data_IF_136286219138
#
_entry.id   IF_136286219138
#
_cell.length_a   1.000
_cell.length_b   1.000
_cell.length_c   1.000
_cell.angle_alpha   90.00
_cell.angle_beta   90.00
_cell.angle_gamma   90.00
#
_symmetry.space_group_name_H-M   'P 1'
#
loop_
_entity.id
_entity.type
_entity.pdbx_description
1 polymer ?
#
# COMPACT_ATOMS: atom_id res chain seq x y z
N UNK A 1 5.67 -3.99 7.44
CA UNK A 1 4.81 -3.90 6.18
C UNK A 1 4.47 -5.33 6.14
N UNK A 2 2.94 -5.31 5.58
CA UNK A 2 1.66 -6.21 5.34
C UNK A 2 2.59 -7.11 4.53
N UNK A 3 2.81 -8.34 5.28
CA UNK A 3 3.44 -9.12 3.88
C UNK A 3 2.63 -9.27 2.21
N UNK A 4 1.28 -8.75 2.04
CA UNK A 4 0.79 -9.36 1.05
C UNK A 4 1.32 -8.38 0.34
N UNK A 5 1.67 -6.71 0.63
CA UNK A 5 2.01 -5.64 -0.42
C UNK A 5 3.70 -5.81 -0.94
N UNK A 6 4.41 -6.79 -0.67
CA UNK A 6 5.76 -7.28 -1.09
C UNK A 6 5.75 -8.44 -2.10
N UNK A 7 4.47 -8.94 -2.22
CA UNK A 7 4.31 -10.32 -2.84
C UNK A 7 4.44 -10.50 -4.12
N UNK A 8 5.52 -11.53 -4.50
CA UNK A 8 5.74 -11.88 -5.72
C UNK A 8 4.16 -11.52 -7.10
N UNK A 9 3.48 -12.39 -6.76
CA UNK A 9 2.05 -12.01 -7.44
C UNK A 9 1.59 -10.49 -7.66
N UNK A 10 1.75 -9.91 -6.72
CA UNK A 10 1.70 -8.25 -6.94
C UNK A 10 2.50 -7.56 -7.94
N UNK A 11 3.56 -7.72 -7.30
CA UNK A 11 4.62 -7.22 -8.84
C UNK A 11 4.79 -7.93 -9.72
N UNK A 12 4.05 -8.89 -10.50
CA UNK A 12 4.40 -9.59 -11.44
C UNK A 12 2.97 -8.73 -12.17
N UNK A 13 1.90 -9.13 -11.38
CA UNK A 13 0.30 -8.17 -11.89
C UNK A 13 0.81 -6.46 -12.32
N UNK A 14 1.63 -5.66 -11.77
CA UNK A 14 2.06 -4.64 -11.98
C UNK A 14 2.65 -4.16 -12.76
N UNK A 15 3.88 -5.21 -12.97
CA UNK A 15 4.89 -5.08 -14.44
C UNK A 15 4.19 -5.46 -15.88
N UNK A 16 2.69 -6.49 -15.62
CA UNK A 16 1.54 -6.67 -16.67
C UNK A 16 1.08 -5.66 -17.21
N UNK A 17 0.69 -4.87 -15.68
CA UNK A 17 0.00 -3.65 -16.23
C UNK A 17 0.98 -2.75 -16.84
N UNK A 18 2.35 -2.73 -16.79
CA UNK A 18 2.76 -1.67 -17.59
C UNK A 18 3.53 -0.91 -16.28
N UNK A 19 3.52 -1.13 -15.29
CA UNK A 19 3.72 0.08 -13.54
C UNK A 19 5.33 -0.77 -13.09
N UNK A 20 6.28 -0.14 -12.57
CA UNK A 20 7.31 -0.58 -12.32
C UNK A 20 6.90 -0.34 -11.03
N UNK A 21 6.98 -1.62 -10.02
CA UNK A 21 7.17 -1.60 -8.48
C UNK A 21 8.10 -1.00 -7.81
N UNK A 22 7.86 0.08 -7.17
CA UNK A 22 8.87 0.52 -6.07
C UNK A 22 9.13 -0.27 -4.71
N UNK A 23 8.96 -1.43 -4.97
CA UNK A 23 9.78 -2.05 -4.00
C UNK A 23 10.33 -2.88 -3.42
N UNK A 24 11.18 -2.98 -2.65
CA UNK A 24 12.65 -3.57 -2.34
C UNK A 24 12.62 -5.26 -2.21
N UNK A 25 13.68 -5.58 -2.96
CA UNK A 25 12.99 -7.04 -2.97
C UNK A 25 14.11 -7.48 -1.50
N UNK A 26 13.35 -8.53 -1.00
CA UNK A 26 14.50 -9.54 -0.18
C UNK A 26 15.26 -9.78 -0.30
N UNK A 27 16.83 -9.73 0.19
CA UNK A 27 17.89 -10.37 -0.77
C UNK A 27 18.29 -11.57 0.01
N UNK A 28 18.00 -12.85 -0.95
CA UNK A 28 18.35 -13.84 -1.32
C UNK A 28 19.42 -14.21 -2.27
N UNK A 29 19.82 -13.54 -3.58
CA UNK A 29 20.60 -13.65 -4.37
C UNK A 29 21.24 -12.11 -5.01
N UNK A 30 22.32 -12.79 -5.57
CA UNK A 30 22.84 -11.10 -6.19
C UNK A 30 22.14 -10.45 -7.03
N UNK A 31 21.36 -10.83 -7.86
CA UNK A 31 20.62 -10.01 -8.61
C UNK A 31 19.59 -9.38 -8.03
N UNK A 32 18.99 -10.11 -6.31
CA UNK A 32 17.97 -8.83 -5.60
C UNK A 32 19.01 -7.35 -5.54
N UNK A 33 20.31 -7.41 -5.49
CA UNK A 33 20.78 -6.45 -5.06
C UNK A 33 20.94 -5.52 -6.30
N UNK A 34 21.10 -6.12 -7.27
CA UNK A 34 20.83 -5.15 -9.20
C UNK A 34 19.87 -4.67 -8.83
N UNK A 35 18.16 -5.22 -8.36
CA UNK A 35 17.49 -4.72 -8.69
C UNK A 35 17.14 -3.64 -7.64
N UNK A 36 17.44 -4.02 -6.35
CA UNK A 36 17.26 -3.00 -5.16
C UNK A 36 18.08 -1.58 -5.36
N UNK A 37 19.44 -1.86 -6.25
CA UNK A 37 20.37 -0.65 -6.40
C UNK A 37 19.27 0.42 -7.42
N UNK A 38 18.74 -0.07 -8.42
CA UNK A 38 17.95 0.67 -9.77
C UNK A 38 16.37 1.42 -9.02
N UNK A 39 16.10 1.19 -7.62
CA UNK A 39 15.19 1.83 -7.02
C UNK A 39 15.62 3.35 -6.45
N UNK A 40 14.93 4.60 -6.88
CA UNK A 40 14.94 5.66 -6.95
C UNK A 40 14.43 5.95 -5.11
N UNK A 41 15.52 6.18 -4.14
CA UNK A 41 15.08 6.21 -2.72
C UNK A 41 14.15 7.08 -2.53
N UNK A 42 14.30 8.21 -3.30
CA UNK A 42 13.42 9.33 -2.51
C UNK A 42 11.89 9.11 -2.85
N UNK A 43 11.82 8.11 -4.04
CA UNK A 43 9.57 7.83 -4.02
C UNK A 43 9.63 6.40 -3.63
N UNK A 44 11.15 6.11 -3.29
CA UNK A 44 10.81 4.80 -1.96
C UNK A 44 10.34 5.39 -1.16
N UNK A 45 10.81 6.11 0.26
CA UNK A 45 10.63 6.85 1.31
C UNK A 45 9.37 7.24 1.24
N UNK A 46 8.03 7.58 0.35
CA UNK A 46 7.30 7.98 -0.15
C UNK A 46 5.97 6.96 0.66
N UNK A 47 6.56 5.19 0.38
CA UNK A 47 6.08 4.64 0.90
C UNK A 47 5.48 4.47 2.36
N UNK A 48 6.44 5.09 3.00
CA UNK A 48 5.94 4.69 4.91
C UNK A 48 5.18 6.66 5.00
N UNK A 49 5.10 6.83 4.72
CA UNK A 49 3.89 8.10 4.50
C UNK A 49 2.57 7.22 4.29
N UNK A 50 2.32 6.72 2.68
CA UNK A 50 1.47 5.47 2.99
C UNK A 50 0.81 5.14 3.66
N UNK A 51 1.50 4.08 4.12
CA UNK A 51 1.88 2.87 5.39
C UNK A 51 1.06 3.72 7.18
N UNK A 52 1.66 4.91 6.74
CA UNK A 52 1.50 5.91 8.63
C UNK A 52 0.14 6.23 7.91
N UNK A 53 -0.77 6.40 6.89
CA UNK A 53 -2.00 7.29 7.10
C UNK A 53 -2.94 5.62 6.75
N UNK A 54 -2.48 4.35 6.04
CA UNK A 54 -3.32 3.44 6.36
C UNK A 54 -3.30 2.94 7.78
N UNK A 55 -2.44 3.36 8.65
CA UNK A 55 -2.73 3.02 10.27
C UNK A 55 -3.38 3.70 10.54
N UNK A 56 -3.08 4.86 10.25
CA UNK A 56 -4.16 5.97 10.56
C UNK A 56 -6.01 5.73 10.84
N UNK A 57 -6.05 5.66 9.61
CA UNK A 57 -7.19 5.38 9.11
C UNK A 57 -7.54 3.62 9.91
N UNK A 58 -6.74 2.86 10.00
CA UNK A 58 -7.20 1.35 10.70
C UNK A 58 -7.72 1.76 12.06
N UNK A 59 -6.62 2.27 13.28
CA UNK A 59 -6.38 3.27 14.27
C UNK A 59 -8.04 3.36 14.54
N UNK A 60 -8.94 4.41 13.63
CA UNK A 60 -9.87 5.42 13.59
C UNK A 60 -11.27 4.43 13.42
N UNK A 61 -11.43 3.85 12.70
CA UNK A 61 -12.52 3.15 12.26
C UNK A 61 -12.25 1.75 12.10
N UNK A 62 -11.16 0.54 12.54
CA UNK A 62 -10.81 -0.62 12.75
C UNK A 62 -10.32 -0.96 11.46
N UNK A 63 -9.53 -2.41 11.49
CA UNK A 63 -8.98 -3.19 10.55
C UNK A 63 -10.07 -3.88 9.61
N UNK A 64 -11.08 -4.57 10.55
CA UNK A 64 -12.15 -5.01 9.54
C UNK A 64 -12.81 -4.60 9.08
N UNK A 65 -13.36 -5.10 7.93
CA UNK A 65 -13.92 -4.41 6.72
C UNK A 65 -15.78 -5.36 6.96
N UNK A 66 -16.58 -4.90 7.12
CA UNK A 66 -17.95 -5.67 7.70
C UNK A 66 -18.83 -6.50 6.17
N UNK A 67 -18.69 -5.78 5.02
CA UNK A 67 -19.56 -6.02 4.30
C UNK A 67 -18.90 -7.75 3.64
N UNK A 68 -19.54 -8.42 3.06
CA UNK A 68 -19.37 -9.65 2.56
C UNK A 68 -18.99 -10.11 0.83
N UNK A 69 -19.77 -9.17 0.32
CA UNK A 69 -19.79 -9.21 -1.10
C UNK A 69 -18.43 -7.82 -1.41
N UNK A 70 -17.88 -8.66 -2.61
CA UNK A 70 -16.61 -7.87 -3.37
C UNK A 70 -16.42 -6.42 -3.00
N UNK A 71 -17.68 -5.82 -4.17
CA UNK A 71 -17.69 -4.61 -4.51
C UNK A 71 -18.54 -3.55 -3.27
N UNK A 72 -18.93 -4.37 -2.40
CA UNK A 72 -19.53 -3.70 -0.71
C UNK A 72 -18.14 -3.48 -0.27
N UNK A 73 -17.29 -4.29 0.08
CA UNK A 73 -15.47 -4.43 0.63
C UNK A 73 -14.71 -3.38 0.45
N UNK A 74 -14.97 -3.36 -1.15
CA UNK A 74 -13.61 -2.21 -1.88
C UNK A 74 -14.61 -0.48 -1.61
N UNK A 75 -16.36 -0.34 -1.66
CA UNK A 75 -16.89 0.85 -1.37
C UNK A 75 -16.53 1.25 0.33
N UNK A 76 -16.89 0.31 0.86
CA UNK A 76 -16.61 0.68 2.29
C UNK A 76 -14.95 0.77 2.82
N UNK A 77 -13.97 0.45 2.39
CA UNK A 77 -12.33 0.69 2.19
C UNK A 77 -12.37 2.01 1.83
N UNK A 78 -13.22 2.52 0.50
CA UNK A 78 -12.83 3.62 -0.06
C UNK A 78 -13.51 4.91 0.56
N UNK A 79 -14.82 4.56 1.42
CA UNK A 79 -15.56 5.55 1.67
C UNK A 79 -14.86 5.87 3.92
N UNK A 80 -14.01 5.46 4.29
CA UNK A 80 -13.26 5.13 5.27
C UNK A 80 -11.84 6.03 5.13
N UNK A 81 -11.39 5.89 4.00
CA UNK A 81 -10.82 6.83 3.88
C UNK A 81 -11.12 7.90 3.12
N UNK A 82 -12.56 8.56 2.28
CA UNK A 82 -12.59 9.83 2.36
C UNK A 82 -13.42 10.23 3.43
N UNK A 83 -14.30 9.49 4.12
CA UNK A 83 -14.57 10.50 5.79
C UNK A 83 -13.25 10.44 6.17
N UNK A 84 -12.17 9.51 6.84
CA UNK A 84 -10.87 10.16 7.21
C UNK A 84 -10.59 11.39 6.91
N UNK A 85 -10.31 11.16 5.39
CA UNK A 85 -10.03 12.44 4.97
C UNK A 85 -10.85 14.21 4.70
N UNK A 86 -12.03 13.89 5.00
CA UNK A 86 -13.11 15.10 5.65
C UNK A 86 -12.61 15.48 6.64
N UNK A 87 -12.28 14.48 7.78
CA UNK A 87 -12.25 14.84 9.15
C UNK A 87 -11.36 15.21 9.25
N UNK A 88 -10.10 14.90 8.59
CA UNK A 88 -8.93 15.94 8.54
C UNK A 88 -8.39 17.16 8.14
N UNK A 89 -9.84 17.29 7.35
CA UNK A 89 -10.02 18.63 6.57
C UNK A 89 -10.57 19.58 7.84
N UNK A 90 -11.62 19.17 7.83
CA UNK A 90 -12.28 19.80 8.88
C UNK A 90 -12.09 20.50 10.55
N UNK A 91 -11.00 19.10 10.85
CA UNK A 91 -10.35 19.43 12.55
C UNK A 91 -9.23 20.05 12.24
N UNK A 92 -8.46 20.11 10.93
CA UNK A 92 -7.52 21.39 10.66
C UNK A 92 -7.48 22.91 10.66
#
# INVERSE_FOLDING_TARGET
ADRGYDSQPLRETLRDMGIRPLVKHRIFAPYDHAHNARIEDDLYNQRSMTETVNSSVKRSYGSAVRAREWYREFREVVLMCLVYNIKQYVTR
#
